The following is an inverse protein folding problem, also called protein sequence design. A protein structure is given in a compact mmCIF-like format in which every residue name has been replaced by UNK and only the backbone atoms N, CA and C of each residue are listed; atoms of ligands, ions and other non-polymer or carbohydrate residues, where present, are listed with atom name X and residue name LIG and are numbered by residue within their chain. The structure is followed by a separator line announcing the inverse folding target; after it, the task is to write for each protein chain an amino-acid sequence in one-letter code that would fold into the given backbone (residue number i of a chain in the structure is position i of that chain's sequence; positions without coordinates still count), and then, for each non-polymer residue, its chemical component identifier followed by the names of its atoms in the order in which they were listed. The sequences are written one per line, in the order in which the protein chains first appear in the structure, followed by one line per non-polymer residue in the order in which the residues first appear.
data_IF_029399651517
#
_entry.id   IF_029399651517
#
_cell.length_a   1.000
_cell.length_b   1.000
_cell.length_c   1.000
_cell.angle_alpha   90.00
_cell.angle_beta   90.00
_cell.angle_gamma   90.00
#
_symmetry.space_group_name_H-M   'P 1'
#
loop_
_entity.id
_entity.type
_entity.pdbx_description
1 polymer ?
#
# COMPACT_ATOMS: atom_id res chain seq x y z
N UNK A 1 15.47 19.52 -9.15
CA UNK A 1 14.39 18.84 -8.93
C UNK A 1 13.34 19.76 -9.88
N UNK A 2 12.31 19.40 -10.63
CA UNK A 2 11.65 20.16 -11.63
C UNK A 2 10.47 20.38 -10.21
N UNK A 3 9.90 22.05 -10.58
CA UNK A 3 8.77 22.15 -9.23
C UNK A 3 7.44 21.85 -8.89
N UNK A 4 7.51 20.74 -9.96
CA UNK A 4 6.02 20.31 -9.51
C UNK A 4 6.44 19.11 -9.08
N UNK A 5 7.59 18.20 -8.92
CA UNK A 5 7.91 16.72 -8.60
C UNK A 5 8.03 17.41 -6.80
N UNK A 6 8.28 18.66 -6.71
CA UNK A 6 8.65 19.14 -5.31
C UNK A 6 7.19 19.27 -4.17
N UNK A 7 5.97 19.80 -5.55
CA UNK A 7 4.65 19.91 -4.93
C UNK A 7 4.47 18.34 -4.68
N UNK A 8 3.93 17.73 -5.51
CA UNK A 8 3.65 15.95 -5.22
C UNK A 8 4.09 15.57 -3.97
N UNK A 9 5.59 15.89 -3.98
CA UNK A 9 6.16 14.99 -2.94
C UNK A 9 5.80 15.16 -1.46
N UNK A 10 5.70 17.20 -1.36
CA UNK A 10 5.02 18.22 -0.27
C UNK A 10 3.30 17.91 -0.08
N UNK A 11 2.93 17.03 -1.04
CA UNK A 11 1.66 16.22 -0.76
C UNK A 11 1.40 15.66 0.26
N UNK A 12 1.98 14.29 -0.72
CA UNK A 12 2.28 13.28 0.11
C UNK A 12 2.96 13.11 1.84
N UNK A 13 3.75 14.17 1.93
CA UNK A 13 4.53 14.35 3.25
C UNK A 13 3.54 14.65 4.26
N UNK A 14 3.10 15.81 3.52
CA UNK A 14 1.67 16.23 4.74
C UNK A 14 0.62 15.27 4.80
N UNK A 15 0.24 14.67 3.94
CA UNK A 15 -0.67 13.48 4.18
C UNK A 15 -0.61 12.56 5.07
N UNK A 16 1.32 12.10 4.81
CA UNK A 16 1.61 11.12 5.67
C UNK A 16 1.74 11.63 7.13
N UNK A 17 2.63 13.15 7.51
CA UNK A 17 2.29 13.77 8.49
C UNK A 17 0.98 13.93 9.78
N UNK A 18 0.06 14.33 8.99
CA UNK A 18 -1.25 14.78 9.56
C UNK A 18 -1.97 13.23 9.20
N UNK A 19 -1.77 12.03 9.35
CA UNK A 19 -1.86 10.70 9.68
C UNK A 19 -1.83 10.03 10.09
N UNK A 20 -0.17 10.16 10.75
CA UNK A 20 0.71 9.09 11.33
C UNK A 20 0.30 8.28 12.48
N UNK A 21 -0.68 8.83 13.47
CA UNK A 21 -1.29 8.17 14.39
C UNK A 21 -2.74 7.48 14.27
N UNK A 22 -3.23 7.60 12.53
CA UNK A 22 -4.57 7.15 12.35
C UNK A 22 -3.86 5.31 11.57
N UNK A 23 -4.77 4.63 11.16
CA UNK A 23 -5.06 3.90 10.50
C UNK A 23 -4.92 4.31 8.99
N UNK A 24 -3.47 3.64 8.42
CA UNK A 24 -3.29 3.60 7.17
C UNK A 24 -3.18 2.29 6.20
N UNK A 25 -3.72 2.43 4.95
CA UNK A 25 -3.60 1.02 4.02
C UNK A 25 -3.17 1.59 2.72
N UNK A 26 -2.10 0.88 3.08
CA UNK A 26 -0.73 0.98 1.42
C UNK A 26 -1.29 -0.77 0.65
N UNK A 27 -1.69 0.48 -0.02
CA UNK A 27 -1.82 -0.97 -1.43
C UNK A 27 -1.36 -0.78 -2.33
N UNK A 28 -0.99 -1.61 -2.78
CA UNK A 28 0.01 -2.09 -3.70
C UNK A 28 -0.66 -2.69 -4.51
N UNK A 29 -0.82 -2.26 -6.30
CA UNK A 29 -1.72 -3.21 -7.29
C UNK A 29 -0.72 -3.21 -8.59
N UNK A 30 -0.77 -4.66 -8.66
CA UNK A 30 0.35 -5.03 -9.81
C UNK A 30 1.88 -4.46 -9.95
N UNK A 31 2.49 -4.12 -8.77
CA UNK A 31 3.96 -3.39 -8.84
C UNK A 31 4.43 -4.64 -9.15
N UNK A 32 5.61 -4.45 -10.17
CA UNK A 32 6.28 -5.37 -10.51
C UNK A 32 7.54 -5.28 -9.86
N UNK A 33 9.03 -6.14 -10.28
CA UNK A 33 10.14 -6.05 -9.83
C UNK A 33 11.02 -5.70 -10.10
N UNK A 34 10.95 -4.64 -11.10
CA UNK A 34 12.03 -4.20 -12.34
C UNK A 34 12.52 -2.82 -11.60
N UNK A 35 11.44 -2.11 -10.95
CA UNK A 35 12.19 -1.07 -10.18
C UNK A 35 11.70 -1.18 -8.22
N UNK A 36 11.98 -1.57 -7.73
CA UNK A 36 10.85 -1.63 -5.70
C UNK A 36 11.44 -0.45 -5.52
N UNK A 37 12.33 -0.10 -5.36
CA UNK A 37 12.60 1.39 -5.23
C UNK A 37 11.62 2.82 -5.28
N UNK A 38 10.48 2.25 -6.04
CA UNK A 38 9.81 3.60 -6.26
C UNK A 38 8.39 3.39 -5.09
N UNK A 39 7.49 2.27 -5.52
CA UNK A 39 6.97 2.04 -4.70
C UNK A 39 7.09 1.03 -3.21
N UNK A 40 7.41 -0.09 -3.59
CA UNK A 40 7.36 -1.54 -2.95
C UNK A 40 8.14 -1.02 -1.67
N UNK A 41 9.66 -0.33 -2.00
CA UNK A 41 10.44 -0.56 -0.53
C UNK A 41 9.69 0.59 -0.12
N UNK A 42 9.09 1.81 -0.35
CA UNK A 42 8.87 2.83 0.51
C UNK A 42 7.33 2.21 1.40
N UNK A 43 6.65 1.50 0.34
CA UNK A 43 5.68 1.33 1.20
C UNK A 43 5.82 0.22 2.02
N UNK A 44 6.95 -0.52 2.05
CA UNK A 44 7.37 -1.55 3.03
C UNK A 44 7.75 -0.37 4.41
N UNK A 45 8.55 0.40 4.02
CA UNK A 45 9.75 1.18 5.28
C UNK A 45 8.55 2.14 5.56
N UNK A 46 7.17 2.93 4.88
CA UNK A 46 6.55 3.03 6.37
C UNK A 46 5.58 2.36 6.66
N UNK A 47 5.03 1.08 6.30
CA UNK A 47 4.23 0.33 7.11
C UNK A 47 4.78 0.06 8.35
N UNK A 48 6.53 -0.08 8.53
CA UNK A 48 7.37 -0.55 8.84
C UNK A 48 7.28 0.92 10.31
N UNK A 49 7.25 2.49 9.88
CA UNK A 49 7.61 3.15 10.50
C UNK A 49 6.17 3.58 11.29
N UNK A 50 4.92 3.68 10.82
CA UNK A 50 4.13 3.95 11.35
C UNK A 50 3.03 2.49 12.14
N UNK A 51 2.84 3.17 12.90
CA UNK A 51 2.26 1.77 14.07
C UNK A 51 0.79 1.49 13.73
N UNK A 52 0.01 2.19 13.09
CA UNK A 52 -1.22 1.41 13.03
C UNK A 52 -1.42 1.57 10.69
N UNK A 53 -0.22 1.13 10.54
CA UNK A 53 -0.62 1.55 9.02
C UNK A 53 -0.63 -0.03 8.66
N UNK A 54 -1.30 -0.79 7.75
CA UNK A 54 -1.14 -1.96 6.78
C UNK A 54 -1.20 -1.81 5.54
N UNK A 55 -0.28 -3.05 4.79
CA UNK A 55 0.46 -3.20 3.51
C UNK A 55 -0.22 -4.51 3.14
N UNK A 56 -1.00 -3.98 1.70
CA UNK A 56 -1.51 -5.30 0.86
C UNK A 56 -0.75 -5.08 -0.73
N UNK A 57 -0.65 -6.17 -0.93
CA UNK A 57 0.33 -6.10 -2.40
C UNK A 57 -0.76 -7.35 -3.12
N UNK A 58 -1.24 -6.96 -4.46
CA UNK A 58 -2.11 -7.76 -5.68
C UNK A 58 -1.54 -7.60 -6.50
N UNK A 59 -0.72 -8.79 -6.86
CA UNK A 59 0.13 -9.29 -8.22
C UNK A 59 0.09 -10.60 -8.24
N UNK A 60 -0.51 -11.37 -9.51
CA UNK A 60 -0.49 -12.63 -9.50
C UNK A 60 0.87 -13.35 -9.70
N UNK A 61 1.94 -12.49 -9.85
CA UNK A 61 3.53 -12.87 -9.81
C UNK A 61 4.00 -12.39 -9.00
N UNK A 62 4.48 -11.45 -8.73
CA UNK A 62 5.54 -10.65 -7.52
C UNK A 62 4.49 -9.95 -6.62
N UNK A 63 3.56 -10.56 -5.94
CA UNK A 63 3.21 -10.27 -4.48
C UNK A 63 4.01 -10.69 -3.40
N UNK A 64 4.81 -9.99 -2.48
CA UNK A 64 6.11 -10.33 -1.99
C UNK A 64 5.40 -9.48 -0.86
N UNK A 65 5.40 -10.64 0.41
CA UNK A 65 5.29 -9.75 2.06
C UNK A 65 6.42 -10.20 2.54
N UNK A 66 7.58 -8.92 3.58
CA UNK A 66 8.63 -9.53 3.52
C UNK A 66 7.99 -9.77 5.25
N UNK A 67 9.08 -10.48 5.95
CA UNK A 67 8.80 -12.03 7.24
C UNK A 67 8.30 -10.01 8.59
N UNK A 68 8.96 -9.42 8.27
CA UNK A 68 8.93 -8.32 9.63
C UNK A 68 7.74 -7.80 9.50
N UNK A 69 6.43 -7.63 8.05
CA UNK A 69 5.25 -7.67 8.05
C UNK A 69 4.54 -8.74 7.86
N UNK A 70 4.41 -9.63 8.40
CA UNK A 70 3.63 -10.58 8.74
C UNK A 70 2.03 -10.48 9.08
N UNK A 71 2.54 -9.72 10.18
CA UNK A 71 1.59 -9.18 11.76
C UNK A 71 0.54 -7.84 10.71
N UNK A 72 1.60 -7.14 9.66
CA UNK A 72 0.64 -6.04 9.57
C UNK A 72 0.29 -5.40 8.25
N UNK A 73 0.45 -6.88 6.80
CA UNK A 73 0.41 -7.31 5.55
C UNK A 73 -0.40 -8.45 4.81
N UNK A 74 -0.72 -8.08 4.00
CA UNK A 74 -1.32 -9.08 3.05
C UNK A 74 -0.84 -9.30 1.70
N UNK A 75 -0.33 -10.34 1.03
CA UNK A 75 -0.07 -10.70 0.14
C UNK A 75 -1.18 -11.42 -1.02
N UNK A 76 -1.91 -10.66 -2.14
CA UNK A 76 -2.78 -11.60 -2.74
C UNK A 76 -2.35 -12.14 -4.25
N UNK A 77 -1.92 -13.14 -4.44
CA UNK A 77 -1.21 -13.61 -5.63
C UNK A 77 -2.81 -13.99 -6.79
N UNK A 78 -3.60 -12.76 -6.84
CA UNK A 78 -4.35 -13.23 -7.84
C UNK A 78 -4.38 -11.79 -8.85
N UNK A 79 -5.27 -12.09 -10.02
CA UNK A 79 -6.10 -10.83 -10.86
C UNK A 79 -6.59 -9.50 -9.91
N UNK A 80 -6.12 -8.63 -10.54
CA UNK A 80 -6.78 -7.74 -9.77
C UNK A 80 -7.91 -7.16 -10.11
N UNK A 81 -8.45 -7.46 -11.24
CA UNK A 81 -9.73 -7.22 -11.25
C UNK A 81 -11.11 -7.82 -10.46
N UNK A 82 -10.20 -9.13 -10.60
CA UNK A 82 -10.71 -10.25 -9.72
C UNK A 82 -10.87 -9.76 -8.53
N UNK A 83 -9.86 -9.65 -7.69
CA UNK A 83 -9.72 -9.73 -6.10
C UNK A 83 -10.95 -7.91 -5.89
N UNK A 84 -10.73 -7.28 -6.75
CA UNK A 84 -11.66 -6.00 -6.93
C UNK A 84 -13.25 -6.26 -6.99
N UNK A 85 -13.23 -6.91 -8.06
CA UNK A 85 -14.94 -7.53 -8.09
C UNK A 85 -15.92 -8.50 -6.72
N UNK A 86 -14.78 -9.31 -6.34
CA UNK A 86 -14.92 -9.94 -5.32
C UNK A 86 -14.82 -8.93 -3.99
N UNK A 87 -14.74 -8.11 -3.39
CA UNK A 87 -14.71 -7.10 -2.61
C UNK A 87 -16.06 -6.43 -2.88
N UNK A 88 -15.75 -5.67 -4.27
CA UNK A 88 -17.51 -5.31 -4.29
C UNK A 88 -18.73 -5.83 -4.49
N UNK A 89 -18.64 -7.25 -4.41
CA UNK A 89 -19.77 -8.02 -4.10
C UNK A 89 -19.53 -8.53 -2.30
N UNK A 90 -19.14 -8.13 -1.65
CA UNK A 90 -18.97 -8.50 -0.37
C UNK A 90 -18.44 -6.98 0.52
N UNK A 91 -18.92 -6.08 -0.13
CA UNK A 91 -18.84 -4.52 0.62
C UNK A 91 -19.16 -5.14 2.29
N UNK A 92 -17.76 -5.13 3.07
CA UNK A 92 -17.56 -5.02 4.47
C UNK A 92 -19.04 -4.40 5.14
N UNK A 93 -19.77 -4.00 5.80
CA UNK A 93 -21.15 -3.58 5.84
C UNK A 93 -20.58 -2.10 6.39
N UNK A 94 -20.41 -1.11 5.48
CA UNK A 94 -20.12 -0.01 5.21
C UNK A 94 -20.91 1.02 6.93
N UNK A 95 -20.28 0.37 7.71
CA UNK A 95 -21.44 0.76 9.24
C UNK A 95 -20.27 0.61 10.71
N UNK A 96 -19.37 1.47 10.25
CA UNK A 96 -19.51 2.20 11.89
C UNK A 96 -18.76 3.71 11.49
#
# INVERSE_FOLDING_TARGET
MEPSYREEYNKLNTFLTANKDKSILFLELGVGRMTPMFIQEPFWNLTYALPNAFYITINPRDAILPEELKEKGLAIREDIAKVLSDVLKHPAEARR
#
